data_IF_912879412942
#
_entry.id   IF_912879412942
#
_cell.length_a   1.000
_cell.length_b   1.000
_cell.length_c   1.000
_cell.angle_alpha   90.00
_cell.angle_beta   90.00
_cell.angle_gamma   90.00
#
_symmetry.space_group_name_H-M   'P 1'
#
loop_
_entity.id
_entity.type
_entity.pdbx_description
1 polymer ?
#
# COMPACT_ATOMS: atom_id res chain seq x y z
N UNK A 1 -0.13 24.23 10.39
CA UNK A 1 -0.27 23.02 10.90
C UNK A 1 0.82 22.20 10.09
N UNK A 2 1.80 21.60 10.93
CA UNK A 2 2.59 20.64 10.55
C UNK A 2 2.34 18.97 10.36
N UNK A 3 2.03 18.92 8.56
CA UNK A 3 1.62 17.55 8.81
C UNK A 3 2.44 16.34 9.12
N UNK A 4 3.16 15.71 10.46
CA UNK A 4 4.18 14.82 11.05
C UNK A 4 4.27 13.55 9.93
N UNK A 5 3.44 14.39 8.24
CA UNK A 5 3.56 12.75 7.75
C UNK A 5 4.78 12.70 7.18
N UNK A 6 6.07 11.73 6.94
CA UNK A 6 6.93 12.05 6.37
C UNK A 6 6.81 10.64 5.33
N UNK A 7 6.87 10.79 3.89
CA UNK A 7 6.78 10.07 2.83
C UNK A 7 7.54 8.84 3.16
N UNK A 8 7.16 7.55 2.81
CA UNK A 8 8.13 6.40 3.14
C UNK A 8 9.24 6.43 2.48
N UNK A 9 10.54 6.12 2.85
CA UNK A 9 11.58 6.05 2.15
C UNK A 9 11.95 5.18 0.86
N UNK A 10 10.79 4.28 0.79
CA UNK A 10 10.37 3.45 -0.17
C UNK A 10 9.08 3.56 -1.08
N UNK A 11 8.90 4.85 -1.11
CA UNK A 11 7.56 4.86 -2.08
C UNK A 11 7.87 4.10 -3.33
N UNK A 12 8.72 4.13 -4.16
CA UNK A 12 9.00 3.67 -5.53
C UNK A 12 8.10 1.98 -5.23
N UNK A 13 8.51 1.50 -4.39
CA UNK A 13 7.94 0.12 -3.62
C UNK A 13 7.11 -0.08 -3.79
N UNK A 14 6.45 0.78 -3.00
CA UNK A 14 5.18 0.99 -2.32
C UNK A 14 3.92 1.59 -3.75
N UNK A 15 4.57 2.43 -4.60
CA UNK A 15 4.11 2.30 -6.40
C UNK A 15 4.18 1.35 -7.10
N UNK A 16 4.69 0.77 -7.03
CA UNK A 16 5.21 -0.62 -7.61
C UNK A 16 3.89 -1.61 -7.68
N UNK A 17 3.39 -1.76 -6.16
CA UNK A 17 2.80 -3.11 -5.77
C UNK A 17 1.64 -2.79 -5.72
N UNK A 18 0.95 -1.34 -5.64
CA UNK A 18 -0.20 -0.56 -5.68
C UNK A 18 -1.11 -1.50 -6.13
N UNK A 19 -0.79 -1.16 -8.13
CA UNK A 19 -1.97 -1.62 -8.89
C UNK A 19 -2.44 -3.50 -8.80
N UNK A 20 -0.91 -4.41 -8.25
CA UNK A 20 -1.44 -5.65 -8.08
C UNK A 20 -2.15 -5.73 -6.86
N UNK A 21 -1.92 -4.68 -5.89
CA UNK A 21 -3.13 -5.40 -4.65
C UNK A 21 -4.20 -4.67 -4.77
N UNK A 22 -4.12 -2.96 -4.24
CA UNK A 22 -5.63 -2.13 -4.53
C UNK A 22 -6.36 -2.08 -6.17
N UNK A 23 -5.55 -2.36 -7.03
CA UNK A 23 -6.07 -2.76 -8.60
C UNK A 23 -7.11 -3.50 -8.54
N UNK A 24 -6.81 -4.85 -7.44
CA UNK A 24 -7.87 -5.39 -7.89
C UNK A 24 -9.29 -4.96 -7.09
N UNK A 25 -9.46 -4.25 -6.29
CA UNK A 25 -10.56 -4.07 -5.71
C UNK A 25 -11.46 -3.56 -6.31
N UNK A 26 -10.78 -2.60 -7.82
CA UNK A 26 -11.95 -2.08 -8.70
C UNK A 26 -12.45 -3.51 -9.95
N UNK A 27 -11.76 -4.46 -9.90
CA UNK A 27 -12.26 -5.47 -10.41
C UNK A 27 -13.09 -6.34 -9.79
N UNK A 28 -13.38 -5.89 -8.30
CA UNK A 28 -14.56 -6.97 -8.10
C UNK A 28 -13.97 -8.47 -7.20
N UNK A 29 -12.66 -8.40 -6.98
CA UNK A 29 -12.14 -9.37 -6.51
C UNK A 29 -11.93 -9.87 -5.40
N UNK A 30 -11.75 -8.45 -4.65
CA UNK A 30 -11.43 -8.19 -3.25
C UNK A 30 -12.21 -6.38 -2.99
N UNK A 31 -12.92 -5.77 -1.67
CA UNK A 31 -13.22 -4.84 -1.41
C UNK A 31 -11.74 -4.34 -0.94
N UNK A 32 -12.29 -2.65 -1.46
CA UNK A 32 -10.96 -1.73 -1.19
C UNK A 32 -10.50 -1.58 0.51
N UNK A 33 -11.05 -1.92 1.20
CA UNK A 33 -10.78 -2.35 2.21
C UNK A 33 -9.68 -3.29 2.79
N UNK A 34 -10.21 -4.66 2.03
CA UNK A 34 -9.34 -6.13 2.15
C UNK A 34 -7.79 -5.12 1.61
N UNK A 35 -7.91 -4.40 0.59
CA UNK A 35 -6.84 -4.35 -0.40
C UNK A 35 -5.82 -3.53 0.12
N UNK A 36 -6.19 -2.65 1.01
CA UNK A 36 -5.75 -1.85 1.55
C UNK A 36 -5.00 -2.24 2.69
N UNK A 37 -5.67 -2.95 3.73
CA UNK A 37 -5.01 -3.65 4.62
C UNK A 37 -3.89 -4.43 3.82
N UNK A 38 -3.91 -5.37 2.60
CA UNK A 38 -2.75 -6.28 2.47
C UNK A 38 -1.70 -5.59 1.78
N UNK A 39 -2.17 -4.39 1.12
CA UNK A 39 -1.10 -3.23 0.87
C UNK A 39 -0.35 -2.88 1.59
N UNK A 40 -0.76 -2.40 2.33
CA UNK A 40 -0.03 -2.12 4.15
C UNK A 40 0.91 -3.03 5.02
N UNK A 41 0.38 -4.40 4.86
CA UNK A 41 0.93 -5.41 4.89
C UNK A 41 2.35 -5.53 4.53
N UNK A 42 2.12 -5.46 2.71
CA UNK A 42 3.60 -5.62 2.53
C UNK A 42 4.31 -4.39 2.61
N UNK A 43 3.74 -3.28 2.59
CA UNK A 43 4.88 -2.03 2.78
C UNK A 43 5.24 -2.14 4.20
N UNK A 44 4.92 -2.44 5.14
CA UNK A 44 5.49 -2.76 6.81
C UNK A 44 6.19 -4.07 6.48
N UNK A 45 6.14 -5.14 6.03
CA UNK A 45 7.17 -6.43 5.60
C UNK A 45 8.51 -5.78 5.12
N UNK A 46 8.28 -4.97 3.86
CA UNK A 46 9.46 -4.30 3.24
C UNK A 46 9.97 -3.09 3.74
N UNK A 47 10.11 -3.04 5.26
CA UNK A 47 10.25 -1.41 5.83
C UNK A 47 11.06 -1.93 7.02
N UNK A 48 10.98 -3.17 7.33
CA UNK A 48 11.08 -4.29 7.98
C UNK A 48 12.77 -5.51 7.72
N UNK A 49 12.45 -5.39 6.46
CA UNK A 49 13.93 -5.69 5.87
C UNK A 49 15.23 -5.05 5.51
#
# INVERSE_FOLDING_TARGET
MRTDFTYLSYTAYANSIAVDSIGQSYHGKLTLHEALQQWGESLKKYGEE
#
